data_IF_177478010443
#
_entry.id   IF_177478010443
#
_cell.length_a   1.000
_cell.length_b   1.000
_cell.length_c   1.000
_cell.angle_alpha   90.00
_cell.angle_beta   90.00
_cell.angle_gamma   90.00
#
_symmetry.space_group_name_H-M   'P 1'
#
loop_
_entity.id
_entity.type
_entity.pdbx_description
1 polymer ?
#
# COMPACT_ATOMS: atom_id res chain seq x y z
N UNK A 1 15.25 5.47 -9.19
CA UNK A 1 15.54 4.28 -9.07
C UNK A 1 16.49 3.33 -10.05
N UNK A 2 17.08 2.43 -9.88
CA UNK A 2 18.03 1.66 -10.94
C UNK A 2 17.05 0.23 -10.82
N UNK A 3 16.69 -0.59 -11.76
CA UNK A 3 16.59 -2.12 -11.44
C UNK A 3 16.50 -2.85 -10.58
N UNK A 4 18.03 -2.76 -10.32
CA UNK A 4 19.22 -3.43 -9.12
C UNK A 4 18.51 -3.14 -7.74
N UNK A 5 17.59 -1.62 -7.54
CA UNK A 5 17.48 -0.81 -6.34
C UNK A 5 15.91 -1.38 -6.26
N UNK A 6 15.43 -1.63 -7.17
CA UNK A 6 14.29 -2.24 -7.15
C UNK A 6 13.77 -3.59 -6.90
N UNK A 7 15.09 -4.74 -7.43
CA UNK A 7 15.31 -5.95 -6.91
C UNK A 7 15.58 -5.64 -5.66
N UNK A 8 16.31 -5.53 -4.92
CA UNK A 8 16.47 -5.17 -3.45
C UNK A 8 15.89 -4.83 -2.52
N UNK A 9 14.75 -3.66 -3.17
CA UNK A 9 13.45 -3.50 -2.22
C UNK A 9 12.91 -4.23 -2.21
N UNK A 10 12.12 -5.24 -3.60
CA UNK A 10 11.50 -6.33 -3.34
C UNK A 10 12.01 -7.77 -2.24
N UNK A 11 13.34 -7.65 -2.51
CA UNK A 11 13.89 -8.67 -1.68
C UNK A 11 13.37 -8.25 0.24
N UNK A 12 13.64 -7.19 0.24
CA UNK A 12 13.42 -6.42 1.73
C UNK A 12 12.20 -6.48 1.91
N UNK A 13 11.20 -6.35 0.86
CA UNK A 13 10.01 -6.07 1.66
C UNK A 13 9.44 -7.62 1.90
N UNK A 14 9.99 -8.72 1.19
CA UNK A 14 9.87 -10.18 1.45
C UNK A 14 10.31 -10.44 2.43
N UNK A 15 11.35 -10.28 2.81
CA UNK A 15 12.42 -10.88 3.93
C UNK A 15 11.65 -9.31 5.29
N UNK A 16 11.25 -8.71 5.19
CA UNK A 16 10.57 -7.96 6.42
C UNK A 16 11.67 -7.11 6.82
N UNK A 17 11.21 -6.64 7.60
CA UNK A 17 12.31 -5.27 8.43
C UNK A 17 13.09 -5.66 9.46
N UNK A 18 14.33 -5.41 9.24
CA UNK A 18 15.15 -5.46 10.35
C UNK A 18 14.29 -4.15 11.33
N UNK A 19 14.91 -4.51 12.67
CA UNK A 19 14.55 -3.34 14.33
C UNK A 19 15.34 -2.00 13.55
N UNK A 20 16.26 -2.00 12.96
CA UNK A 20 17.39 -0.95 12.66
C UNK A 20 16.76 -0.44 11.52
N UNK A 21 15.88 -1.15 10.74
CA UNK A 21 15.12 -0.53 9.50
C UNK A 21 13.85 0.30 9.70
N UNK A 22 13.29 -0.38 11.09
CA UNK A 22 12.16 0.29 11.48
C UNK A 22 12.54 1.74 12.80
N UNK A 23 13.45 1.26 13.29
CA UNK A 23 14.09 2.31 13.92
C UNK A 23 14.26 3.98 13.52
N UNK A 24 13.50 4.74 14.26
CA UNK A 24 13.54 5.76 13.18
C UNK A 24 12.95 6.22 11.99
N UNK A 25 12.44 5.16 11.60
CA UNK A 25 11.24 4.76 10.27
C UNK A 25 10.07 6.34 10.55
N UNK A 26 9.72 7.19 9.30
CA UNK A 26 8.92 7.99 9.73
C UNK A 26 7.40 7.27 10.27
N UNK A 27 6.50 7.82 10.50
CA UNK A 27 5.45 6.80 11.26
C UNK A 27 4.61 7.61 9.93
N UNK A 28 3.31 6.49 9.41
CA UNK A 28 2.06 6.83 9.14
C UNK A 28 0.93 6.41 9.65
N UNK A 29 -0.12 7.11 10.08
CA UNK A 29 -0.89 6.87 11.19
C UNK A 29 -2.33 7.79 9.90
N UNK A 30 -3.32 7.24 10.54
CA UNK A 30 -4.88 7.29 9.82
C UNK A 30 -5.27 6.99 8.10
N UNK A 31 -3.90 5.95 8.05
CA UNK A 31 -3.66 5.61 6.70
C UNK A 31 -4.51 4.72 6.17
N UNK A 32 -4.78 4.58 4.93
CA UNK A 32 -4.82 3.95 4.03
C UNK A 32 -4.62 3.35 2.92
N UNK A 33 -4.48 1.86 1.82
CA UNK A 33 -4.40 1.94 0.56
C UNK A 33 -5.30 2.29 -0.45
N UNK A 34 -4.01 2.75 -1.57
CA UNK A 34 -5.24 3.38 -2.55
C UNK A 34 -4.69 3.00 -3.93
N UNK A 35 -5.81 2.78 -5.06
CA UNK A 35 -4.99 1.92 -6.25
C UNK A 35 -6.26 2.65 -7.40
N UNK A 36 -5.86 2.82 -8.30
CA UNK A 36 -6.24 3.89 -9.18
C UNK A 36 -5.55 2.38 -10.18
N UNK A 37 -6.80 2.21 -11.53
CA UNK A 37 -6.71 1.33 -13.02
C UNK A 37 -5.44 1.62 -13.62
N UNK A 38 -4.27 0.61 -13.90
CA UNK A 38 -3.10 0.29 -13.95
C UNK A 38 -2.11 1.17 -13.36
N UNK A 39 -2.21 1.71 -11.99
CA UNK A 39 -1.15 2.44 -10.92
C UNK A 39 -0.74 1.30 -10.53
N UNK A 40 0.11 1.22 -9.61
CA UNK A 40 0.78 0.29 -8.21
C UNK A 40 -0.42 0.97 -6.99
N UNK A 41 -0.25 -0.18 -6.06
CA UNK A 41 -0.81 0.36 -5.05
C UNK A 41 0.02 1.32 -3.96
N UNK A 42 -0.54 2.43 -3.36
CA UNK A 42 0.23 3.91 -2.29
C UNK A 42 -0.47 3.55 -1.62
N UNK A 43 0.04 4.11 -0.19
CA UNK A 43 -0.68 4.15 1.12
C UNK A 43 -0.85 6.00 1.11
N UNK A 44 -1.96 6.50 1.25
CA UNK A 44 -2.21 7.61 1.96
C UNK A 44 -2.09 7.59 3.23
N UNK A 45 -1.91 8.84 3.77
CA UNK A 45 -2.31 8.42 5.60
C UNK A 45 -1.51 9.82 5.84
N UNK A 46 -1.27 10.73 7.33
CA UNK A 46 -1.26 11.21 8.18
C UNK A 46 0.51 10.65 8.54
N UNK A 47 1.53 11.42 8.05
CA UNK A 47 3.02 11.23 7.97
C UNK A 47 3.61 12.06 9.19
N UNK A 48 4.24 11.73 9.92
CA UNK A 48 5.08 12.26 11.01
C UNK A 48 6.51 11.98 11.02
N UNK A 49 7.52 12.68 11.66
CA UNK A 49 8.65 12.70 11.67
C UNK A 49 9.48 12.06 10.19
N UNK A 50 9.00 12.29 9.14
CA UNK A 50 9.74 12.46 8.31
C UNK A 50 10.73 13.26 7.50
N UNK A 51 11.99 12.89 7.12
CA UNK A 51 12.95 14.01 6.94
C UNK A 51 12.82 14.93 6.23
N UNK A 52 12.01 15.00 4.97
CA UNK A 52 11.56 15.61 4.15
C UNK A 52 10.19 16.62 3.37
N UNK A 53 9.13 15.87 4.43
CA UNK A 53 7.82 16.34 3.72
C UNK A 53 7.57 17.02 5.55
N UNK A 54 7.33 18.01 5.29
CA UNK A 54 6.63 19.04 6.28
C UNK A 54 4.87 18.89 6.20
N UNK A 55 3.83 18.36 5.38
CA UNK A 55 2.98 18.24 5.35
C UNK A 55 2.66 17.32 5.99
N UNK A 56 1.41 17.52 6.49
CA UNK A 56 0.29 16.20 7.22
C UNK A 56 0.17 15.15 6.68
N UNK A 57 -0.36 15.10 5.69
CA UNK A 57 -1.05 14.07 4.66
C UNK A 57 0.26 13.67 3.53
N UNK A 58 0.33 12.34 3.04
CA UNK A 58 1.14 12.28 2.06
C UNK A 58 0.33 11.12 1.39
N UNK A 59 0.71 11.45 -0.10
CA UNK A 59 0.50 9.92 -0.94
C UNK A 59 2.08 9.47 -1.15
N UNK A 60 2.66 7.93 -0.08
CA UNK A 60 3.59 7.28 -1.09
C UNK A 60 3.95 7.03 -2.38
N UNK A 61 5.29 6.69 -2.03
CA UNK A 61 5.84 5.50 -3.71
C UNK A 61 4.82 4.66 -3.23
N UNK A 62 4.88 3.77 -4.83
CA UNK A 62 4.23 2.72 -4.33
C UNK A 62 4.85 1.12 -3.22
N UNK A 63 4.24 1.17 -2.87
CA UNK A 63 3.83 -0.30 -1.57
C UNK A 63 4.02 -1.26 -2.13
N UNK A 64 5.35 -2.10 -1.25
CA UNK A 64 5.90 -3.43 -2.08
C UNK A 64 5.34 -4.52 -0.95
N UNK A 65 5.30 -4.26 0.24
CA UNK A 65 4.72 -5.30 1.48
C UNK A 65 4.29 -4.55 2.38
N UNK A 66 3.46 -4.97 3.04
CA UNK A 66 3.24 -4.05 4.92
C UNK A 66 2.78 -5.14 5.73
N UNK A 67 2.48 -4.99 7.10
CA UNK A 67 2.07 -5.95 8.07
C UNK A 67 1.46 -5.38 8.71
N UNK A 68 0.25 -5.22 9.62
CA UNK A 68 -0.75 -4.75 10.33
C UNK A 68 -1.16 -5.56 11.44
N UNK A 69 -1.04 -5.44 12.76
CA UNK A 69 -1.97 -5.90 13.98
C UNK A 69 -2.73 -5.11 14.29
N UNK A 70 -4.25 -5.42 13.69
CA UNK A 70 -4.93 -4.67 14.45
C UNK A 70 -5.35 -5.00 15.85
N UNK A 71 -4.67 -5.55 16.97
CA UNK A 71 -5.50 -5.25 18.05
C UNK A 71 -4.44 -4.88 18.92
N UNK A 72 -2.81 -4.30 18.22
CA UNK A 72 -2.03 -3.72 18.46
C UNK A 72 -2.19 -1.67 17.85
N UNK A 73 -2.46 -1.76 16.93
CA UNK A 73 -2.84 -1.13 15.91
C UNK A 73 -1.47 -0.24 15.75
N UNK A 74 -0.60 -1.04 15.10
CA UNK A 74 0.91 -1.00 14.85
C UNK A 74 1.04 -2.13 13.51
N UNK A 75 2.14 -1.86 13.12
CA UNK A 75 2.93 -1.88 11.73
C UNK A 75 4.20 -1.98 11.14
N UNK A 76 4.09 -2.29 9.74
CA UNK A 76 5.17 -1.81 8.68
C UNK A 76 4.78 -2.16 7.31
N UNK A 77 4.99 -0.82 6.77
CA UNK A 77 5.52 -0.66 5.63
C UNK A 77 6.69 -0.31 4.70
N UNK A 78 6.76 -1.43 3.99
CA UNK A 78 7.96 -1.02 3.04
C UNK A 78 7.03 -0.53 1.44
N UNK A 79 7.39 0.66 1.00
CA UNK A 79 7.72 1.14 -0.31
C UNK A 79 8.89 1.28 -1.04
N UNK A 80 8.69 1.38 -2.53
CA UNK A 80 9.59 1.43 -3.32
C UNK A 80 10.96 2.45 -2.76
N UNK A 81 10.63 3.14 -1.78
CA UNK A 81 11.71 4.30 -1.75
C UNK A 81 12.05 3.82 0.01
N UNK A 82 11.34 3.70 0.76
CA UNK A 82 11.69 3.25 2.51
C UNK A 82 10.67 2.55 2.86
N UNK A 83 10.87 2.71 4.11
CA UNK A 83 10.17 1.82 5.77
C UNK A 83 9.61 2.71 5.92
N UNK A 84 8.46 2.02 6.63
CA UNK A 84 7.35 3.35 7.45
C UNK A 84 7.03 2.21 8.33
N UNK A 85 6.78 3.37 10.16
CA UNK A 85 6.21 2.50 10.41
C UNK A 85 4.53 2.91 10.78
N UNK A 86 3.50 2.32 10.55
CA UNK A 86 2.53 2.09 10.55
C UNK A 86 1.59 2.39 11.70
N UNK A 87 0.89 3.40 11.87
CA UNK A 87 0.12 3.62 13.21
C UNK A 87 -1.49 3.28 12.56
N UNK A 88 -2.62 4.14 12.80
CA UNK A 88 -3.94 3.05 12.79
C UNK A 88 -4.61 3.39 11.89
N UNK A 89 -5.12 2.47 11.44
CA UNK A 89 -5.49 2.26 9.94
C UNK A 89 -6.87 3.16 10.29
N UNK A 90 -7.11 4.13 8.80
CA UNK A 90 -8.02 4.91 8.60
C UNK A 90 -9.79 4.27 9.12
N UNK A 91 -9.97 4.63 9.84
CA UNK A 91 -11.88 4.11 9.98
C UNK A 91 -12.58 5.07 9.05
N UNK A 92 -12.94 4.10 7.99
CA UNK A 92 -14.32 4.57 7.61
C UNK A 92 -15.24 3.46 7.44
N UNK A 93 -16.68 4.33 7.50
CA UNK A 93 -17.81 3.44 6.97
C UNK A 93 -17.99 2.43 6.18
N UNK A 94 -17.96 0.79 6.83
CA UNK A 94 -18.25 0.27 6.20
C UNK A 94 -19.26 -0.82 6.76
N UNK A 95 -20.37 -0.59 5.35
CA UNK A 95 -21.71 -1.06 5.54
C UNK A 95 -21.90 -2.80 5.52
N UNK A 96 -21.07 -3.30 6.89
CA UNK A 96 -21.47 -4.57 7.10
C UNK A 96 -21.11 -4.69 9.05
N UNK A 97 -22.43 -5.89 9.21
CA UNK A 97 -22.61 -6.36 10.45
C UNK A 97 -21.15 -6.89 11.16
N UNK A 98 -20.06 -6.65 10.60
CA UNK A 98 -18.44 -7.07 11.12
C UNK A 98 -17.92 -6.31 10.11
N UNK A 99 -17.28 -4.68 10.64
CA UNK A 99 -16.46 -3.92 10.00
C UNK A 99 -14.85 -4.18 10.20
N UNK A 100 -14.74 -4.84 11.15
CA UNK A 100 -13.38 -5.20 11.38
C UNK A 100 -12.69 -6.77 10.84
N UNK A 101 -13.68 -7.64 10.54
CA UNK A 101 -13.48 -8.92 9.88
C UNK A 101 -13.26 -7.90 8.19
N UNK A 102 -13.89 -7.07 7.76
CA UNK A 102 -13.80 -6.34 6.56
C UNK A 102 -13.02 -5.90 6.17
N UNK A 103 -12.49 -5.05 7.26
CA UNK A 103 -10.96 -4.64 7.07
C UNK A 103 -9.66 -5.24 6.64
N UNK A 104 -9.96 -6.67 7.98
CA UNK A 104 -8.93 -7.63 8.06
C UNK A 104 -9.05 -8.22 6.25
N UNK A 105 -9.94 -8.57 5.86
CA UNK A 105 -10.06 -9.37 4.80
C UNK A 105 -9.31 -8.34 3.39
N UNK A 106 -10.05 -7.31 3.41
CA UNK A 106 -9.00 -6.34 1.84
C UNK A 106 -7.55 -5.53 2.80
N UNK A 107 -7.17 -6.05 3.67
CA UNK A 107 -5.82 -5.92 3.66
C UNK A 107 -5.33 -7.52 3.56
N UNK A 108 -5.54 -8.21 3.43
CA UNK A 108 -5.29 -9.97 3.29
C UNK A 108 -5.10 -9.79 1.71
N UNK A 109 -6.19 -9.36 0.90
CA UNK A 109 -6.39 -9.52 -0.61
C UNK A 109 -5.58 -8.22 -0.85
N UNK A 110 -5.33 -7.42 -0.44
CA UNK A 110 -4.34 -5.91 -0.68
C UNK A 110 -2.75 -6.90 -0.80
N UNK A 111 -2.37 -7.67 0.31
CA UNK A 111 -0.79 -8.38 0.27
C UNK A 111 -1.27 -9.58 -0.34
N UNK A 112 -1.98 -10.00 -1.28
CA UNK A 112 -2.14 -11.26 -2.03
C UNK A 112 -1.67 -10.38 -3.68
N UNK A 113 -1.83 -9.09 -3.67
CA UNK A 113 -2.09 -8.27 -5.08
C UNK A 113 -0.28 -7.62 -5.07
N UNK A 114 -0.11 -7.33 -3.49
CA UNK A 114 1.39 -6.96 -3.47
C UNK A 114 2.49 -7.96 -4.09
N UNK A 115 1.80 -9.05 -3.56
CA UNK A 115 2.67 -10.63 -4.06
C UNK A 115 2.63 -10.59 -5.73
N UNK A 116 1.62 -10.99 -6.33
CA UNK A 116 1.79 -10.77 -7.98
C UNK A 116 2.01 -9.86 -8.51
N UNK A 117 1.95 -8.41 -7.82
CA UNK A 117 2.83 -7.21 -8.17
C UNK A 117 4.32 -7.20 -8.59
N UNK A 118 4.92 -7.75 -6.95
CA UNK A 118 6.29 -7.86 -6.96
C UNK A 118 7.28 -9.29 -7.54
N UNK A 119 5.79 -10.63 -7.93
CA UNK A 119 6.34 -11.26 -8.87
C UNK A 119 6.61 -10.57 -10.53
N UNK A 120 5.65 -9.94 -11.17
CA UNK A 120 5.20 -9.52 -12.24
C UNK A 120 6.51 -8.59 -12.38
N UNK A 121 7.03 -7.37 -11.69
CA UNK A 121 8.30 -6.60 -11.46
C UNK A 121 9.82 -7.41 -11.79
N UNK A 122 9.36 -8.66 -11.37
CA UNK A 122 10.75 -9.57 -11.42
C UNK A 122 10.96 -9.79 -12.81
N UNK A 123 10.22 -10.74 -13.05
CA UNK A 123 9.73 -11.03 -14.12
C UNK A 123 9.94 -10.14 -15.33
N UNK A 124 9.72 -8.93 -15.04
CA UNK A 124 10.00 -7.72 -16.44
C UNK A 124 11.53 -7.01 -16.30
N UNK A 125 11.83 -7.37 -14.99
CA UNK A 125 13.36 -7.05 -14.52
C UNK A 125 14.73 -7.96 -15.17
N UNK A 126 13.95 -9.34 -15.25
CA UNK A 126 14.56 -10.66 -15.79
C UNK A 126 14.81 -10.60 -16.99
N UNK A 127 13.59 -10.25 -17.75
CA UNK A 127 12.83 -10.18 -19.30
C UNK A 127 14.15 -8.61 -19.73
N UNK A 128 14.44 -7.91 -19.26
CA UNK A 128 15.55 -7.08 -19.81
C UNK A 128 14.62 -5.77 -19.97
N UNK A 129 13.28 -5.90 -19.62
CA UNK A 129 12.35 -4.67 -19.46
C UNK A 129 11.93 -3.85 -18.42
N UNK A 130 11.78 -2.69 -18.18
CA UNK A 130 11.48 -1.29 -17.25
C UNK A 130 10.17 -1.97 -16.91
N UNK A 131 9.67 -2.27 -15.28
CA UNK A 131 8.75 -2.31 -14.42
C UNK A 131 7.97 -1.39 -14.47
N UNK A 132 6.50 -1.98 -15.20
CA UNK A 132 5.25 -0.77 -14.82
C UNK A 132 4.66 -1.85 -14.46
N UNK A 133 3.44 -0.57 -13.55
CA UNK A 133 2.47 -1.48 -12.63
C UNK A 133 1.55 -2.08 -13.81
N UNK A 134 1.34 -3.73 -13.41
CA UNK A 134 0.37 -4.22 -13.94
C UNK A 134 -0.84 -4.65 -13.59
N UNK A 135 -1.75 -4.20 -14.69
CA UNK A 135 -3.42 -4.75 -14.56
C UNK A 135 -4.10 -5.76 -13.92
N UNK A 136 -4.86 -5.53 -12.75
CA UNK A 136 -5.17 -6.34 -12.19
C UNK A 136 -6.11 -6.99 -13.47
N UNK A 137 -6.79 -8.55 -13.17
CA UNK A 137 -7.87 -8.73 -13.54
C UNK A 137 -8.88 -8.25 -13.01
N UNK A 138 -9.95 -7.28 -13.77
CA UNK A 138 -11.08 -6.76 -13.25
C UNK A 138 -11.92 -7.81 -12.19
N UNK A 139 -11.41 -7.20 -10.82
CA UNK A 139 -12.51 -7.27 -10.03
C UNK A 139 -14.01 -6.60 -10.41
N UNK A 140 -15.09 -7.81 -10.43
CA UNK A 140 -16.29 -7.33 -10.80
C UNK A 140 -16.64 -6.22 -9.29
N UNK A 141 -16.31 -5.30 -9.10
CA UNK A 141 -17.22 -4.56 -8.50
C UNK A 141 -18.61 -3.65 -8.67
N UNK A 142 -19.85 -4.09 -7.72
CA UNK A 142 -20.62 -3.53 -8.10
C UNK A 142 -21.01 -2.28 -7.70
N UNK A 143 -21.60 -1.67 -8.73
CA UNK A 143 -21.30 -0.15 -9.08
C UNK A 143 -22.71 0.43 -7.84
N UNK A 144 -22.46 1.02 -6.35
CA UNK A 144 -23.08 1.63 -5.82
C UNK A 144 -23.38 3.44 -6.38
N UNK A 145 -24.45 3.91 -7.22
CA UNK A 145 -24.70 4.76 -7.57
C UNK A 145 -24.93 5.70 -6.22
N UNK A 146 -23.94 6.78 -6.47
CA UNK A 146 -24.23 8.22 -5.43
C UNK A 146 -23.63 9.35 -6.19
N UNK A 147 -24.39 10.65 -5.79
CA UNK A 147 -23.93 11.49 -6.74
C UNK A 147 -23.03 12.47 -6.97
N UNK A 148 -22.18 13.10 -7.50
CA UNK A 148 -21.14 13.38 -8.47
C UNK A 148 -20.35 14.74 -8.11
N UNK A 149 -18.99 14.71 -7.50
CA UNK A 149 -18.10 15.72 -7.88
C UNK A 149 -16.49 14.59 -7.96
N UNK A 150 -15.62 15.83 -9.13
CA UNK A 150 -14.97 14.88 -10.39
C UNK A 150 -13.62 14.30 -9.27
N UNK A 151 -13.60 13.74 -8.52
CA UNK A 151 -12.58 12.58 -8.16
C UNK A 151 -12.82 11.58 -9.73
N UNK A 152 -11.67 11.82 -10.74
CA UNK A 152 -11.48 10.49 -11.69
C UNK A 152 -11.70 8.95 -11.31
N UNK A 153 -11.99 8.17 -12.04
CA UNK A 153 -12.13 7.13 -11.23
C UNK A 153 -11.33 6.25 -9.99
N UNK A 154 -11.49 6.56 -8.94
CA UNK A 154 -10.80 5.72 -8.03
C UNK A 154 -11.47 4.49 -7.95
N UNK A 155 -10.52 3.48 -8.60
CA UNK A 155 -11.46 1.96 -8.65
C UNK A 155 -10.69 1.48 -7.41
N UNK A 156 -11.58 1.12 -6.18
CA UNK A 156 -10.64 0.34 -5.47
C UNK A 156 -10.46 1.65 -3.98
N UNK A 157 -11.08 1.67 -2.97
CA UNK A 157 -10.34 1.98 -2.13
C UNK A 157 -10.74 0.79 -1.02
N UNK A 158 -9.98 0.10 -0.45
CA UNK A 158 -10.13 -0.88 0.67
C UNK A 158 -10.30 -0.15 1.78
N UNK A 159 -11.59 -0.64 2.12
CA UNK A 159 -12.01 0.02 3.51
C UNK A 159 -12.72 -1.27 3.68
#
# INVERSE_FOLDING_TARGET
MSCEDLLSAIEQAEAGPSSGDIEGAPMIDNWFLVWRDGDAIRADGDVSSHPEVSEPWVTTSPVLSFQYDFDLETGWLRTMSRWYRLGRLRAVPVASPDPQAKRREALDAAQDLLRRHREAWRDQIESGGRPVATDLPESSTARIDGPTEPLGPVTGLFI
#
